data_IF_463888106134
#
_entry.id   IF_463888106134
#
_cell.length_a   1.000
_cell.length_b   1.000
_cell.length_c   1.000
_cell.angle_alpha   90.00
_cell.angle_beta   90.00
_cell.angle_gamma   90.00
#
_symmetry.space_group_name_H-M   'P 1'
#
loop_
_entity.id
_entity.type
_entity.pdbx_description
1 polymer ?
#
# COMPACT_ATOMS: atom_id res chain seq x y z
N UNK A 1 1.39 -3.68 9.90
CA UNK A 1 1.91 -5.26 10.33
C UNK A 1 0.78 -5.54 10.05
N UNK A 2 0.63 -7.26 10.22
CA UNK A 2 -0.90 -8.17 9.77
C UNK A 2 -1.95 -7.61 10.91
N UNK A 3 -2.76 -8.41 10.99
CA UNK A 3 -3.90 -8.48 11.68
C UNK A 3 -3.47 -9.01 12.96
N UNK A 4 -3.10 -7.37 13.92
CA UNK A 4 -2.92 -7.71 15.21
C UNK A 4 -3.89 -8.43 16.36
N UNK A 5 -4.92 -8.42 15.85
CA UNK A 5 -6.59 -8.46 16.42
C UNK A 5 -7.23 -9.12 15.62
N UNK A 6 -6.73 -10.17 15.05
CA UNK A 6 -7.21 -11.09 14.20
C UNK A 6 -7.82 -10.61 12.69
N UNK A 7 -9.53 -10.93 12.54
CA UNK A 7 -9.85 -10.30 11.44
C UNK A 7 -11.00 -8.90 11.24
N UNK A 8 -10.26 -8.40 12.03
CA UNK A 8 -11.10 -6.51 12.64
C UNK A 8 -10.62 -5.80 11.23
N UNK A 9 -10.53 -4.81 11.38
CA UNK A 9 -10.26 -3.14 10.70
C UNK A 9 -9.67 -2.26 11.41
N UNK A 10 -8.28 -2.30 11.63
CA UNK A 10 -7.62 -1.50 12.29
C UNK A 10 -8.02 -0.06 12.04
N UNK A 11 -7.55 0.38 10.90
CA UNK A 11 -7.64 1.18 10.59
C UNK A 11 -9.12 1.92 10.78
N UNK A 12 -10.06 1.53 11.45
CA UNK A 12 -11.89 2.01 11.75
C UNK A 12 -11.80 2.24 13.17
N UNK A 13 -10.96 1.04 14.10
CA UNK A 13 -10.55 1.13 15.21
C UNK A 13 -9.67 2.72 15.95
N UNK A 14 -8.65 2.79 15.10
CA UNK A 14 -8.20 3.85 14.87
C UNK A 14 -8.54 5.31 14.96
N UNK A 15 -9.41 5.05 14.13
CA UNK A 15 -9.92 6.54 13.40
C UNK A 15 -10.79 6.86 14.38
N UNK A 16 -11.75 6.09 15.23
CA UNK A 16 -12.56 6.20 16.05
C UNK A 16 -12.41 6.94 17.36
N UNK A 17 -10.75 6.10 17.49
CA UNK A 17 -9.89 6.43 19.36
C UNK A 17 -9.46 8.14 18.64
N UNK A 18 -8.99 8.43 17.97
CA UNK A 18 -8.39 9.53 17.51
C UNK A 18 -9.30 10.61 17.48
N UNK A 19 -10.55 10.39 16.66
CA UNK A 19 -11.87 11.42 16.57
C UNK A 19 -12.85 11.36 18.09
N UNK A 20 -12.50 10.33 18.50
CA UNK A 20 -12.96 10.88 20.24
C UNK A 20 -12.39 11.30 21.20
N UNK A 21 -11.03 11.41 20.89
CA UNK A 21 -10.21 12.68 21.69
C UNK A 21 -10.12 14.00 20.85
N UNK A 22 -10.72 14.44 20.06
CA UNK A 22 -11.09 15.31 19.54
C UNK A 22 -9.76 15.84 18.37
N UNK A 23 -9.28 15.19 17.73
CA UNK A 23 -7.65 15.01 16.55
C UNK A 23 -8.92 15.24 15.14
N UNK A 24 -8.28 15.71 14.34
CA UNK A 24 -8.66 15.75 12.76
C UNK A 24 -7.63 14.48 12.44
N UNK A 25 -9.19 13.76 12.05
CA UNK A 25 -8.13 12.48 11.40
C UNK A 25 -8.09 12.29 9.66
N UNK A 26 -7.54 12.37 8.98
CA UNK A 26 -6.69 11.92 7.37
C UNK A 26 -6.52 10.81 7.50
N UNK A 27 -7.38 10.10 6.65
CA UNK A 27 -7.01 8.02 5.84
C UNK A 27 -6.53 8.36 4.81
N UNK A 28 -5.52 7.87 4.32
CA UNK A 28 -4.81 7.36 3.19
C UNK A 28 -4.67 6.11 2.61
N UNK A 29 -6.31 5.18 2.42
CA UNK A 29 -5.92 4.07 2.59
C UNK A 29 -5.77 3.76 0.62
N UNK A 30 -6.19 3.69 -0.16
CA UNK A 30 -5.61 4.20 -1.65
C UNK A 30 -5.06 4.67 -2.66
N UNK A 31 -4.01 4.19 -3.27
CA UNK A 31 -3.09 4.96 -4.00
C UNK A 31 -4.15 5.47 -5.34
N UNK A 32 -3.20 6.09 -6.19
CA UNK A 32 -3.91 7.01 -7.60
C UNK A 32 -4.78 6.46 -8.23
N UNK A 33 -4.30 4.89 -8.96
CA UNK A 33 -4.44 4.10 -9.44
C UNK A 33 -6.07 3.40 -9.20
N UNK A 34 -6.61 3.77 -7.97
CA UNK A 34 -8.35 2.99 -7.53
C UNK A 34 -9.08 4.34 -7.63
N UNK A 35 -8.45 5.68 -7.86
CA UNK A 35 -9.34 6.74 -8.42
C UNK A 35 -10.21 6.38 -9.46
N UNK A 36 -10.06 6.29 -10.95
CA UNK A 36 -10.93 5.76 -11.77
C UNK A 36 -11.79 4.73 -11.27
N UNK A 37 -11.26 3.79 -10.53
CA UNK A 37 -12.33 2.69 -10.40
C UNK A 37 -13.35 3.24 -9.66
N UNK A 38 -12.93 4.16 -8.05
CA UNK A 38 -14.09 4.70 -7.61
C UNK A 38 -14.84 5.41 -7.79
N UNK A 39 -14.22 5.85 -8.88
CA UNK A 39 -15.24 7.14 -9.85
C UNK A 39 -16.29 6.08 -10.80
N UNK A 40 -15.69 5.42 -11.39
CA UNK A 40 -16.75 4.36 -11.96
C UNK A 40 -17.65 3.37 -11.12
N UNK A 41 -17.45 3.50 -9.34
CA UNK A 41 -18.68 2.72 -9.32
C UNK A 41 -19.52 2.98 -9.16
N UNK A 42 -20.82 2.95 -10.19
CA UNK A 42 -22.05 3.86 -10.29
C UNK A 42 -23.38 3.18 -9.36
N UNK A 43 -22.84 1.72 -9.25
CA UNK A 43 -23.47 0.36 -8.18
C UNK A 43 -23.03 0.97 -6.51
N UNK A 44 -22.10 1.20 -6.12
CA UNK A 44 -21.85 1.27 -4.69
C UNK A 44 -20.87 -0.27 -4.48
N UNK A 45 -20.99 -1.06 -5.46
CA UNK A 45 -19.74 -2.33 -5.14
C UNK A 45 -18.81 -2.34 -4.68
N UNK A 46 -18.11 -1.42 -5.57
CA UNK A 46 -16.50 -1.54 -5.16
C UNK A 46 -16.82 -1.47 -3.36
N UNK A 47 -17.17 0.10 -3.04
CA UNK A 47 -17.49 0.18 -1.89
C UNK A 47 -17.43 -0.67 -0.71
N UNK A 48 -18.70 -1.30 -1.50
CA UNK A 48 -18.84 -2.47 -0.13
C UNK A 48 -18.19 -3.46 -0.42
N UNK A 49 -17.33 -3.94 -1.02
CA UNK A 49 -16.08 -4.95 -1.54
C UNK A 49 -15.38 -4.78 -0.73
N UNK A 50 -14.88 -3.08 -0.65
CA UNK A 50 -13.72 -2.65 0.41
C UNK A 50 -14.20 -2.44 1.81
N UNK A 51 -15.86 -2.49 2.01
CA UNK A 51 -15.66 -2.43 3.70
C UNK A 51 -16.15 -3.66 4.23
N UNK A 52 -16.38 -4.91 3.53
CA UNK A 52 -16.90 -6.23 3.45
C UNK A 52 -15.14 -6.91 4.03
N UNK A 53 -14.17 -6.40 3.03
CA UNK A 53 -12.88 -7.11 2.99
C UNK A 53 -12.27 -7.01 4.26
N UNK A 54 -11.70 -7.48 5.32
CA UNK A 54 -10.83 -7.79 6.28
C UNK A 54 -9.79 -7.18 6.22
N UNK A 55 -8.92 -6.93 7.75
CA UNK A 55 -7.20 -6.87 7.03
C UNK A 55 -6.17 -8.29 6.81
N UNK A 56 -7.13 -9.21 7.41
CA UNK A 56 -6.12 -10.58 6.98
C UNK A 56 -6.53 -10.90 5.37
N UNK A 57 -7.91 -10.86 4.65
CA UNK A 57 -8.12 -10.85 3.14
C UNK A 57 -7.17 -10.05 2.58
N UNK A 58 -6.96 -8.76 3.13
CA UNK A 58 -6.30 -7.32 2.39
C UNK A 58 -4.50 -8.09 2.26
N UNK A 59 -4.54 -8.76 3.33
CA UNK A 59 -3.13 -9.08 3.54
C UNK A 59 -2.71 -10.64 2.35
N UNK A 60 -3.74 -11.31 2.78
CA UNK A 60 -3.34 -12.72 1.63
C UNK A 60 -3.30 -12.16 0.06
N UNK A 61 -4.41 -10.69 -0.44
CA UNK A 61 -4.14 -10.30 -1.78
C UNK A 61 -2.56 -9.72 -2.14
N UNK A 62 -2.16 -9.05 -1.00
CA UNK A 62 -0.99 -8.68 -1.51
C UNK A 62 0.31 -10.02 -1.41
N UNK A 63 0.26 -10.58 -0.77
CA UNK A 63 1.22 -11.87 -0.51
C UNK A 63 0.68 -12.96 -1.89
N UNK A 64 -0.25 -12.39 -3.07
CA UNK A 64 -0.50 -13.03 -3.83
C UNK A 64 -0.52 -12.35 -5.29
N UNK A 65 -0.69 -13.02 -6.21
CA UNK A 65 -0.64 -12.35 -7.13
C UNK A 65 -2.26 -11.53 -8.27
N UNK A 66 -1.87 -10.62 -9.29
CA UNK A 66 -3.42 -10.23 -9.82
C UNK A 66 -4.56 -11.03 -10.11
N UNK A 67 -4.37 -12.19 -10.64
CA UNK A 67 -5.25 -13.45 -10.50
C UNK A 67 -6.15 -14.03 -10.10
N UNK A 68 -5.50 -13.50 -8.62
CA UNK A 68 -5.85 -14.03 -7.48
C UNK A 68 -6.63 -12.90 -6.72
N UNK A 69 -6.52 -11.97 -7.12
CA UNK A 69 -7.01 -10.15 -6.88
C UNK A 69 -8.40 -10.25 -7.16
N UNK A 70 -8.13 -10.71 -8.67
CA UNK A 70 -9.22 -10.35 -9.70
C UNK A 70 -10.41 -11.59 -9.12
N UNK A 71 -10.04 -12.54 -9.01
CA UNK A 71 -10.88 -13.83 -8.49
C UNK A 71 -11.53 -13.72 -7.00
N UNK A 72 -10.44 -13.28 -6.23
CA UNK A 72 -10.96 -12.82 -4.54
C UNK A 72 -11.80 -12.02 -4.21
N UNK A 73 -10.78 -10.46 -4.48
CA UNK A 73 -11.74 -9.49 -3.85
C UNK A 73 -12.52 -8.89 -5.52
N UNK A 74 -12.55 -8.77 -6.68
CA UNK A 74 -13.46 -8.37 -7.27
C UNK A 74 -14.25 -9.25 -8.32
N UNK A 75 -13.95 -10.44 -7.77
CA UNK A 75 -15.01 -11.31 -8.20
C UNK A 75 -15.89 -11.28 -7.03
N UNK A 76 -16.37 -11.05 -5.89
CA UNK A 76 -17.30 -10.89 -4.83
C UNK A 76 -18.58 -10.43 -5.77
N UNK A 77 -18.30 -9.45 -6.35
CA UNK A 77 -19.97 -8.83 -7.10
C UNK A 77 -19.49 -9.11 -8.79
N UNK A 78 -20.39 -8.82 -9.63
CA UNK A 78 -20.32 -9.15 -10.73
C UNK A 78 -20.05 -7.84 -11.42
N UNK A 79 -20.68 -6.53 -10.78
CA UNK A 79 -20.61 -5.64 -11.06
C UNK A 79 -18.96 -4.95 -10.99
N UNK A 80 -18.39 -5.24 -9.55
CA UNK A 80 -16.59 -4.89 -9.41
C UNK A 80 -15.87 -6.17 -10.61
N UNK A 81 -16.17 -7.44 -11.27
CA UNK A 81 -15.39 -7.77 -11.96
C UNK A 81 -16.20 -7.01 -13.01
N UNK A 82 -17.14 -6.52 -13.25
CA UNK A 82 -17.22 -6.01 -14.71
C UNK A 82 -16.37 -4.43 -14.96
N UNK A 83 -16.29 -4.28 -13.57
CA UNK A 83 -15.17 -3.04 -13.96
C UNK A 83 -14.16 -2.99 -14.34
N UNK A 84 -13.41 -4.45 -13.77
CA UNK A 84 -12.27 -4.41 -14.08
C UNK A 84 -11.56 -5.29 -15.12
N UNK A 85 -12.66 -5.51 -15.97
CA UNK A 85 -12.63 -6.53 -17.24
C UNK A 85 -11.64 -6.21 -17.78
N UNK A 86 -11.07 -4.73 -18.57
CA UNK A 86 -10.35 -4.46 -19.14
C UNK A 86 -8.96 -4.43 -18.88
N UNK A 87 -8.66 -4.59 -17.41
CA UNK A 87 -7.65 -4.47 -17.03
C UNK A 87 -6.50 -5.96 -16.91
N UNK A 88 -5.49 -6.34 -16.95
CA UNK A 88 -4.40 -7.20 -16.82
C UNK A 88 -4.06 -7.65 -15.12
N UNK A 89 -3.73 -8.71 -15.40
CA UNK A 89 -3.92 -9.20 -13.82
C UNK A 89 -2.52 -8.51 -13.12
N UNK A 90 -2.09 -7.41 -14.03
CA UNK A 90 -0.39 -7.21 -13.63
C UNK A 90 -0.77 -5.39 -13.64
N UNK A 91 -2.10 -5.51 -14.40
CA UNK A 91 -2.53 -3.36 -13.71
C UNK A 91 -3.39 -3.98 -12.59
N UNK A 92 -4.37 -5.06 -11.92
CA UNK A 92 -4.87 -5.09 -11.07
C UNK A 92 -3.59 -5.07 -9.40
N UNK A 93 -2.54 -5.52 -9.81
CA UNK A 93 -1.98 -5.88 -8.53
C UNK A 93 -1.10 -5.06 -8.41
N UNK A 94 -1.03 -3.53 -9.70
CA UNK A 94 -0.02 -2.38 -9.18
C UNK A 94 -1.72 -1.01 -8.70
N UNK A 95 -2.54 -1.83 -8.17
CA UNK A 95 -3.46 -1.50 -7.28
C UNK A 95 -3.26 -1.21 -5.98
N UNK A 96 -2.05 -0.08 -5.61
CA UNK A 96 -1.54 0.26 -4.28
C UNK A 96 -2.16 0.94 -3.42
N UNK A 97 -1.29 0.34 -2.06
CA UNK A 97 -1.81 1.22 -0.82
C UNK A 97 -1.49 2.61 -0.78
N UNK A 98 -2.54 3.64 -0.22
CA UNK A 98 -2.12 4.64 -0.72
C UNK A 98 -1.55 5.30 0.24
N UNK A 99 -0.32 4.67 1.42
CA UNK A 99 0.53 5.07 2.12
C UNK A 99 1.98 5.24 1.31
N UNK A 100 1.70 4.43 0.35
CA UNK A 100 2.75 3.91 -0.89
C UNK A 100 2.94 5.01 -2.11
N UNK A 101 2.06 5.74 -2.14
CA UNK A 101 1.64 6.67 -2.94
C UNK A 101 2.32 8.11 -2.84
N UNK A 102 3.38 9.16 -3.14
CA UNK A 102 3.41 10.10 -3.25
C UNK A 102 3.00 11.25 -2.83
N UNK A 103 1.91 11.30 -4.16
CA UNK A 103 0.32 11.94 -4.20
C UNK A 103 -0.01 12.02 -3.10
N UNK A 104 -1.02 10.77 -2.88
CA UNK A 104 -1.87 10.63 -2.14
C UNK A 104 -1.41 10.95 -0.42
N UNK A 105 -0.24 11.17 0.30
CA UNK A 105 1.15 11.25 0.82
C UNK A 105 1.29 12.69 0.86
N UNK A 106 1.63 13.15 0.08
CA UNK A 106 1.61 14.42 -0.31
C UNK A 106 0.71 15.60 -0.02
N UNK A 107 -0.25 15.08 -0.35
CA UNK A 107 -2.21 15.92 -0.11
C UNK A 107 -2.10 15.63 1.07
N UNK A 108 -1.82 14.85 2.10
CA UNK A 108 -2.31 14.37 3.26
C UNK A 108 -1.71 15.12 4.00
N UNK A 109 -0.26 15.63 3.93
CA UNK A 109 -0.06 16.36 4.92
C UNK A 109 -0.09 17.47 4.43
N UNK A 110 -0.37 18.26 3.54
CA UNK A 110 -0.45 19.21 2.88
C UNK A 110 -1.67 19.80 3.47
N UNK A 111 -2.90 19.22 3.83
CA UNK A 111 -4.17 19.11 4.47
C UNK A 111 -3.91 19.51 5.68
N UNK A 112 -3.36 18.48 6.31
CA UNK A 112 -2.46 18.49 7.87
C UNK A 112 -2.31 19.57 8.24
N UNK A 113 -1.05 20.10 7.34
CA UNK A 113 -0.23 21.07 7.79
C UNK A 113 -1.55 22.77 7.69
N UNK A 114 -2.50 22.86 7.02
CA UNK A 114 -3.80 23.57 7.52
C UNK A 114 -4.74 23.67 8.33
N UNK A 115 -4.65 22.77 8.87
CA UNK A 115 -5.68 22.34 9.89
C UNK A 115 -5.24 23.26 10.85
N UNK A 116 -6.26 24.29 11.45
CA UNK A 116 -5.95 24.80 12.66
C UNK A 116 -6.45 24.65 13.77
N UNK A 117 -6.42 24.30 15.50
CA UNK A 117 -7.04 24.47 16.28
C UNK A 117 -7.58 22.58 17.03
N UNK A 118 -6.75 22.12 15.89
CA UNK A 118 -6.65 20.57 16.58
C UNK A 118 -5.73 20.21 16.25
N UNK A 119 -5.05 19.31 16.88
CA UNK A 119 -4.08 17.89 16.34
C UNK A 119 -4.32 17.44 15.28
N UNK A 120 -3.78 17.05 14.46
CA UNK A 120 -4.18 15.93 13.05
C UNK A 120 -3.15 14.74 12.91
N UNK A 121 -4.10 13.62 13.15
CA UNK A 121 -2.91 12.43 12.55
C UNK A 121 -3.61 11.88 11.18
N UNK A 122 -2.40 11.63 10.91
CA UNK A 122 -2.44 10.92 9.35
C UNK A 122 -2.37 9.00 9.27
N UNK A 123 -3.27 8.52 9.27
CA UNK A 123 -3.32 7.13 8.91
C UNK A 123 -3.70 6.41 7.99
N UNK A 124 -2.16 6.10 6.99
CA UNK A 124 -1.69 5.72 6.12
C UNK A 124 -2.03 4.12 6.03
N UNK A 125 -2.52 3.61 5.24
CA UNK A 125 -2.22 2.25 4.79
C UNK A 125 -1.22 1.75 3.76
N UNK A 126 -0.69 1.15 4.59
CA UNK A 126 1.28 0.28 4.12
C UNK A 126 0.80 -1.00 4.02
N UNK A 127 1.77 -1.21 3.37
CA UNK A 127 2.14 -3.08 3.00
C UNK A 127 3.41 -3.16 4.09
N UNK A 128 3.12 -4.28 4.72
CA UNK A 128 4.69 -4.68 5.75
C UNK A 128 5.86 -5.10 4.68
N UNK A 129 7.33 -4.58 4.94
CA UNK A 129 7.99 -4.83 4.01
C UNK A 129 7.98 -4.45 2.34
N UNK A 130 7.11 -3.45 2.67
CA UNK A 130 6.90 -2.77 0.90
C UNK A 130 8.66 -3.01 0.20
N UNK A 131 8.49 -3.33 -0.70
CA UNK A 131 9.50 -3.47 -1.80
C UNK A 131 10.29 -4.66 -1.30
N UNK A 132 10.81 -5.54 -0.11
CA UNK A 132 11.40 -6.39 -0.35
C UNK A 132 11.07 -7.83 -0.88
N UNK A 133 10.07 -7.83 -1.57
CA UNK A 133 9.99 -8.95 -2.33
C UNK A 133 9.42 -10.31 -2.06
N UNK A 134 9.44 -11.07 -2.53
CA UNK A 134 9.23 -12.43 -2.13
C UNK A 134 9.36 -12.82 -0.62
N UNK A 135 10.63 -12.60 -0.33
CA UNK A 135 11.14 -12.89 0.86
C UNK A 135 10.59 -12.30 1.93
N UNK A 136 9.99 -11.01 2.10
CA UNK A 136 9.25 -9.70 2.74
C UNK A 136 8.31 -9.42 2.50
N UNK A 137 7.28 -9.02 1.12
CA UNK A 137 6.51 -7.91 1.18
C UNK A 137 5.28 -9.04 1.71
N UNK A 138 4.30 -8.20 2.30
CA UNK A 138 2.89 -8.56 2.87
C UNK A 138 2.84 -10.31 3.59
N UNK A 139 4.59 -10.54 4.28
CA UNK A 139 4.32 -11.36 4.88
C UNK A 139 4.62 -11.75 6.27
N UNK A 140 4.12 -12.81 7.21
CA UNK A 140 4.27 -12.31 8.71
C UNK A 140 5.57 -12.77 9.31
N UNK A 141 6.40 -13.10 8.21
CA UNK A 141 7.94 -13.68 8.49
C UNK A 141 9.05 -12.42 8.61
N UNK A 142 8.17 -11.05 7.53
CA UNK A 142 9.26 -10.03 7.89
C UNK A 142 9.59 -9.45 9.15
N UNK A 143 8.60 -9.06 10.00
CA UNK A 143 9.44 -9.25 11.53
C UNK A 143 10.47 -9.24 11.59
N UNK A 144 10.64 -11.03 11.49
CA UNK A 144 11.65 -11.46 11.76
C UNK A 144 13.28 -11.68 11.21
N UNK A 145 12.84 -10.65 10.12
CA UNK A 145 13.96 -11.06 8.52
C UNK A 145 15.16 -9.95 8.54
N UNK A 146 15.99 -10.22 8.93
CA UNK A 146 17.24 -9.66 9.00
C UNK A 146 18.31 -9.59 8.36
N UNK A 147 17.97 -10.06 7.20
CA UNK A 147 19.13 -10.03 6.35
C UNK A 147 17.93 -10.30 4.70
N UNK A 148 18.42 -9.74 4.08
CA UNK A 148 17.75 -10.06 2.43
C UNK A 148 18.81 -10.84 1.87
N UNK A 149 18.65 -12.00 0.69
CA UNK A 149 19.61 -12.33 -0.09
C UNK A 149 19.88 -11.49 -1.28
N UNK A 150 20.63 -11.80 -2.34
CA UNK A 150 20.88 -10.64 -3.24
C UNK A 150 19.87 -10.83 -4.08
N UNK A 151 19.38 -11.82 -4.36
CA UNK A 151 18.28 -11.82 -5.55
C UNK A 151 16.99 -10.77 -4.96
N UNK A 152 16.88 -10.18 -3.85
CA UNK A 152 15.79 -9.30 -3.10
C UNK A 152 16.39 -8.29 -2.99
N UNK A 153 17.70 -7.78 -3.19
CA UNK A 153 18.63 -7.02 -3.13
C UNK A 153 18.45 -6.35 -4.68
N UNK A 154 18.38 -7.03 -5.72
CA UNK A 154 18.22 -6.95 -7.03
C UNK A 154 16.83 -6.12 -7.34
N UNK A 155 15.83 -6.88 -7.08
CA UNK A 155 14.78 -6.85 -6.92
C UNK A 155 14.37 -5.04 -6.53
N UNK A 156 14.96 -5.02 -5.20
CA UNK A 156 14.32 -3.79 -4.85
C UNK A 156 15.23 -2.61 -5.10
N UNK A 157 16.70 -3.06 -5.82
CA UNK A 157 17.25 -2.04 -6.32
C UNK A 157 16.46 -1.89 -7.76
N UNK A 158 16.19 -2.19 -8.85
CA UNK A 158 15.48 -2.60 -9.66
C UNK A 158 13.68 -2.19 -9.69
N UNK A 159 12.90 -2.25 -8.80
CA UNK A 159 11.82 -1.76 -8.18
C UNK A 159 11.82 -0.22 -8.17
N UNK A 160 13.06 0.39 -7.20
CA UNK A 160 12.84 1.36 -7.22
C UNK A 160 13.95 2.59 -7.81
N UNK A 161 14.01 1.60 -8.70
CA UNK A 161 15.56 2.53 -9.92
C UNK A 161 16.89 3.09 -9.08
N UNK A 162 17.16 2.20 -7.97
CA UNK A 162 18.43 3.19 -7.48
C UNK A 162 19.77 2.29 -8.14
N UNK A 163 20.40 3.30 -8.58
CA UNK A 163 21.45 3.54 -9.48
C UNK A 163 22.60 2.87 -8.78
N UNK A 164 22.47 1.16 -8.75
CA UNK A 164 23.57 0.61 -8.70
C UNK A 164 23.73 -1.05 -9.78
N UNK A 165 24.83 -1.08 -9.90
CA UNK A 165 25.20 -1.85 -10.85
C UNK A 165 25.25 -3.42 -10.24
N UNK A 166 24.70 -4.33 -10.70
CA UNK A 166 25.02 -5.77 -10.15
C UNK A 166 26.07 -6.03 -9.30
N UNK A 167 27.20 -5.69 -9.43
CA UNK A 167 28.53 -6.00 -8.19
C UNK A 167 28.10 -5.00 -7.25
N UNK A 168 27.63 -3.71 -7.40
CA UNK A 168 27.69 -3.07 -6.19
C UNK A 168 26.83 -3.57 -5.32
N UNK A 169 25.33 -3.76 -5.85
CA UNK A 169 24.41 -4.55 -4.86
C UNK A 169 25.04 -5.74 -4.54
N UNK A 170 25.82 -6.82 -4.85
CA UNK A 170 26.36 -8.77 -4.47
C UNK A 170 27.31 -7.63 -3.58
N UNK A 171 28.30 -6.72 -3.54
CA UNK A 171 28.81 -6.15 -2.51
C UNK A 171 28.20 -5.65 -1.66
N UNK A 172 27.06 -5.35 -1.35
CA UNK A 172 26.31 -4.66 -0.47
C UNK A 172 26.76 -2.62 -0.64
N UNK A 173 26.93 -2.33 -1.26
CA UNK A 173 27.51 -0.89 -1.02
C UNK A 173 26.33 -0.27 -0.96
N UNK A 174 26.50 1.11 -0.52
CA UNK A 174 25.67 2.04 0.11
C UNK A 174 25.72 2.89 -1.32
N UNK A 175 24.22 3.37 -2.07
CA UNK A 175 24.10 4.35 -2.90
C UNK A 175 24.35 5.21 -2.36
N UNK A 176 25.48 6.44 -2.84
CA UNK A 176 25.63 7.68 -2.43
C UNK A 176 25.15 8.83 -3.55
N UNK A 177 24.24 9.51 -3.32
CA UNK A 177 24.08 10.62 -4.65
C UNK A 177 25.57 11.81 -4.72
N UNK A 178 25.04 12.27 -5.98
CA UNK A 178 26.41 13.00 -6.18
C UNK A 178 26.56 14.62 -5.21
N UNK A 179 27.13 15.25 -5.04
CA UNK A 179 26.79 16.08 -4.16
C UNK A 179 25.53 17.42 -4.97
N UNK A 180 25.90 17.57 -6.61
CA UNK A 180 25.22 18.66 -7.61
C UNK A 180 23.58 17.73 -7.69
N UNK A 181 23.56 16.71 -7.05
CA UNK A 181 22.17 15.94 -7.33
C UNK A 181 20.91 16.34 -6.66
N UNK A 182 20.09 16.39 -7.21
CA UNK A 182 18.47 16.56 -7.06
C UNK A 182 17.87 16.29 -5.88
N UNK A 183 18.58 15.24 -4.98
CA UNK A 183 18.13 14.59 -3.84
C UNK A 183 18.86 15.04 -2.89
N UNK A 184 19.90 16.18 -2.97
CA UNK A 184 20.62 16.93 -1.83
C UNK A 184 20.81 18.51 -2.50
#
# INVERSE_FOLDING_TARGET
>A
DGPVRGNGKIIQELEGIFRGAGWNVIKVIWGSYWDPLLANDKTGHLIKAMNETVDGEYQAMKARDGAYVREKFFGKYPETKELVSSLSDKDIWRLNRGGHDPHKVFAAYDKASKNIGSPTVVIAKTIKGYGMGKSGESVNTTHQTKKLDIEDLMYYRDRFDVPLTDKQVQNIEYYKPDQNSPEL
#
